data_IF_239541784883
#
_entry.id   IF_239541784883
#
_cell.length_a   1.000
_cell.length_b   1.000
_cell.length_c   1.000
_cell.angle_alpha   90.00
_cell.angle_beta   90.00
_cell.angle_gamma   90.00
#
_symmetry.space_group_name_H-M   'P 1'
#
loop_
_entity.id
_entity.type
_entity.pdbx_description
1 polymer ?
#
# COMPACT_ATOMS: atom_id res chain seq x y z
N UNK A 1 16.07 64.61 16.33
CA UNK A 1 16.26 63.69 15.50
C UNK A 1 15.49 62.46 16.09
N UNK A 2 14.61 61.42 16.07
CA UNK A 2 13.96 60.55 16.70
C UNK A 2 14.59 59.15 15.73
N UNK A 3 15.55 58.39 16.85
CA UNK A 3 15.81 57.36 15.57
C UNK A 3 14.90 56.29 15.98
N UNK A 4 14.62 55.93 14.35
CA UNK A 4 14.06 54.97 14.20
C UNK A 4 14.29 53.32 14.62
N UNK A 5 13.84 52.53 14.79
CA UNK A 5 14.42 51.32 15.83
C UNK A 5 13.52 50.37 14.82
N UNK A 6 14.04 49.66 13.50
CA UNK A 6 14.18 48.81 13.04
C UNK A 6 13.53 47.65 13.89
N UNK A 7 12.72 47.51 13.29
CA UNK A 7 11.42 46.12 13.97
C UNK A 7 12.37 44.98 13.12
N UNK A 8 12.52 43.93 13.66
CA UNK A 8 13.25 42.96 12.84
C UNK A 8 11.51 42.09 11.78
N UNK A 9 11.16 41.87 11.41
CA UNK A 9 10.10 41.19 10.55
C UNK A 9 9.79 40.04 11.36
N UNK A 10 8.42 40.09 12.21
CA UNK A 10 8.42 38.77 12.24
C UNK A 10 8.06 37.56 11.74
N UNK A 11 8.84 36.76 11.87
CA UNK A 11 8.55 35.12 11.19
C UNK A 11 7.08 35.24 10.91
N UNK A 12 7.25 35.12 9.21
CA UNK A 12 5.56 34.56 8.72
C UNK A 12 5.05 33.40 9.76
N UNK A 13 3.71 33.41 9.97
CA UNK A 13 3.49 32.01 10.83
C UNK A 13 2.34 30.90 9.42
N UNK A 14 3.18 31.02 8.69
CA UNK A 14 3.00 30.20 7.18
C UNK A 14 3.63 28.86 7.76
N UNK A 15 4.42 28.50 8.74
CA UNK A 15 5.10 27.07 8.41
C UNK A 15 4.50 26.45 9.00
N UNK A 16 3.34 26.27 9.81
CA UNK A 16 2.91 25.44 10.86
C UNK A 16 1.64 24.62 10.30
N UNK A 17 1.30 25.22 8.52
CA UNK A 17 0.51 24.48 7.66
C UNK A 17 0.43 23.11 8.25
N UNK A 18 -0.33 22.55 9.38
CA UNK A 18 0.03 21.19 9.08
C UNK A 18 -1.66 20.74 8.49
N UNK A 19 -1.07 19.81 7.32
CA UNK A 19 -1.49 19.31 5.93
C UNK A 19 -2.94 18.43 6.48
N UNK A 20 -3.99 19.24 6.39
CA UNK A 20 -5.06 18.52 6.64
C UNK A 20 -5.20 16.89 6.01
N UNK A 21 -5.92 15.95 6.82
CA UNK A 21 -5.29 14.63 6.01
C UNK A 21 -6.56 14.82 5.33
N UNK A 22 -6.34 14.21 4.35
CA UNK A 22 -7.25 13.96 2.87
C UNK A 22 -8.45 13.11 3.48
N UNK A 23 -9.60 13.34 2.49
CA UNK A 23 -10.55 12.46 2.86
C UNK A 23 -10.38 10.63 2.81
N UNK A 24 -9.66 10.65 2.03
CA UNK A 24 -9.09 9.09 1.97
C UNK A 24 -8.41 8.78 2.96
N UNK A 25 -7.83 9.56 3.65
CA UNK A 25 -6.80 9.18 4.93
C UNK A 25 -7.44 9.22 5.91
N UNK A 26 -8.82 10.38 6.13
CA UNK A 26 -9.68 10.00 7.27
C UNK A 26 -10.32 8.86 6.76
N UNK A 27 -10.92 7.99 5.98
CA UNK A 27 -11.54 6.57 5.45
C UNK A 27 -10.86 5.49 6.28
N UNK A 28 -9.02 5.35 5.86
CA UNK A 28 -8.44 4.75 5.94
C UNK A 28 -8.13 4.76 7.64
N UNK A 29 -8.05 5.92 8.15
CA UNK A 29 -7.68 5.89 9.58
C UNK A 29 -9.53 5.51 10.30
N UNK A 30 -10.39 5.46 9.85
CA UNK A 30 -11.70 4.90 10.36
C UNK A 30 -11.94 3.78 10.08
N UNK A 31 -11.17 2.90 9.40
CA UNK A 31 -11.36 1.90 8.79
C UNK A 31 -10.18 1.22 9.60
N UNK A 32 -9.50 1.41 10.17
CA UNK A 32 -8.42 0.85 10.69
C UNK A 32 -8.28 1.08 12.40
N UNK A 33 -9.23 2.14 12.90
CA UNK A 33 -9.26 2.29 14.28
C UNK A 33 -10.81 1.44 14.36
N UNK A 34 -11.37 0.87 13.52
CA UNK A 34 -12.71 0.22 13.81
C UNK A 34 -12.94 -1.05 13.78
N UNK A 35 -11.52 -1.60 12.96
CA UNK A 35 -10.70 -2.72 13.05
C UNK A 35 -11.65 -3.79 11.91
N UNK A 36 -12.51 -2.44 10.93
CA UNK A 36 -13.08 -3.33 9.74
C UNK A 36 -12.26 -3.67 8.65
N UNK A 37 -11.04 -2.32 8.74
CA UNK A 37 -9.75 -2.94 7.93
C UNK A 37 -9.27 -4.41 7.58
N UNK A 38 -9.44 -4.87 9.36
CA UNK A 38 -9.03 -6.54 9.29
C UNK A 38 -9.94 -7.49 8.72
N UNK A 39 -11.15 -7.21 9.22
CA UNK A 39 -11.76 -7.65 8.83
C UNK A 39 -12.22 -8.42 7.12
N UNK A 40 -11.95 -7.03 6.56
CA UNK A 40 -12.03 -6.65 5.19
C UNK A 40 -11.04 -7.56 4.38
N UNK A 41 -9.89 -7.51 4.69
CA UNK A 41 -8.42 -8.16 4.49
C UNK A 41 -8.71 -9.61 5.24
N UNK A 42 -9.36 -10.63 6.01
CA UNK A 42 -9.49 -11.80 6.42
C UNK A 42 -10.73 -11.85 5.42
N UNK A 43 -12.01 -11.75 5.25
CA UNK A 43 -12.77 -11.52 4.08
C UNK A 43 -12.46 -11.95 2.90
N UNK A 44 -11.46 -10.97 1.92
CA UNK A 44 -10.85 -10.75 1.05
C UNK A 44 -9.99 -12.33 0.84
N UNK A 45 -8.90 -12.45 2.06
CA UNK A 45 -8.09 -13.39 2.03
C UNK A 45 -8.76 -14.80 1.79
N UNK A 46 -10.17 -14.86 2.33
CA UNK A 46 -11.18 -16.52 2.30
C UNK A 46 -11.28 -16.47 1.20
N UNK A 47 -11.91 -15.46 0.20
CA UNK A 47 -12.56 -15.84 -0.94
C UNK A 47 -11.46 -15.98 -2.19
N UNK A 48 -10.47 -15.61 -1.62
CA UNK A 48 -9.04 -15.91 -2.57
C UNK A 48 -8.65 -17.37 -2.65
N UNK A 49 -8.90 -17.66 -1.27
CA UNK A 49 -8.91 -18.68 -1.19
C UNK A 49 -9.71 -20.09 -1.37
N UNK A 50 -11.17 -19.42 -1.46
CA UNK A 50 -11.85 -20.57 -2.04
C UNK A 50 -12.57 -20.23 -3.32
N UNK A 51 -11.95 -18.86 -3.98
CA UNK A 51 -12.00 -18.98 -5.33
C UNK A 51 -10.94 -19.49 -6.01
N UNK A 52 -10.26 -20.65 -5.42
CA UNK A 52 -8.60 -21.02 -5.85
C UNK A 52 -7.73 -20.31 -6.55
N UNK A 53 -7.50 -18.92 -6.35
CA UNK A 53 -6.64 -17.90 -6.82
C UNK A 53 -5.36 -18.51 -6.25
N UNK A 54 -5.20 -18.77 -4.41
CA UNK A 54 -4.03 -18.73 -3.94
C UNK A 54 -3.44 -19.83 -4.57
N UNK A 55 -4.08 -21.08 -4.35
CA UNK A 55 -3.30 -22.46 -5.35
C UNK A 55 -2.68 -22.13 -6.94
N UNK A 56 -3.51 -21.02 -7.39
CA UNK A 56 -3.34 -21.24 -8.50
C UNK A 56 -1.84 -20.16 -9.01
N UNK A 57 -2.05 -19.17 -7.82
CA UNK A 57 -0.49 -17.78 -7.63
C UNK A 57 0.87 -19.03 -7.32
N UNK A 58 0.35 -20.19 -6.69
CA UNK A 58 1.11 -21.16 -5.96
C UNK A 58 1.47 -22.11 -7.26
N UNK A 59 0.83 -21.90 -8.05
CA UNK A 59 1.15 -22.97 -9.27
C UNK A 59 1.88 -22.57 -10.13
N UNK A 60 1.89 -20.92 -10.09
CA UNK A 60 2.42 -20.20 -11.11
C UNK A 60 4.12 -19.90 -10.96
N UNK A 61 3.95 -19.56 -9.47
CA UNK A 61 5.85 -19.58 -8.33
C UNK A 61 6.55 -20.86 -9.04
N UNK A 62 5.50 -22.09 -8.80
CA UNK A 62 6.30 -23.13 -8.89
C UNK A 62 6.78 -23.42 -10.24
N UNK A 63 5.80 -23.27 -11.71
CA UNK A 63 5.86 -23.25 -12.91
C UNK A 63 7.31 -22.16 -13.45
N UNK A 64 7.21 -21.07 -12.75
CA UNK A 64 8.58 -20.19 -12.79
C UNK A 64 9.83 -21.01 -12.26
N UNK A 65 9.66 -21.26 -10.65
CA UNK A 65 11.20 -21.84 -10.57
C UNK A 65 11.29 -23.02 -11.52
N UNK A 66 10.39 -23.96 -11.89
CA UNK A 66 10.78 -25.13 -12.17
C UNK A 66 11.62 -24.55 -13.53
N UNK A 67 11.15 -24.19 -14.57
CA UNK A 67 11.44 -23.39 -15.68
C UNK A 67 13.51 -22.74 -15.61
N UNK A 68 13.35 -22.12 -14.63
CA UNK A 68 14.24 -21.24 -14.38
C UNK A 68 15.55 -21.84 -13.52
N UNK A 69 15.20 -22.83 -12.94
CA UNK A 69 15.54 -23.79 -11.71
C UNK A 69 15.78 -23.57 -10.57
N UNK A 70 15.77 -23.93 -9.74
CA UNK A 70 15.11 -23.54 -7.92
C UNK A 70 16.51 -22.41 -7.34
N UNK A 71 17.58 -23.11 -7.80
CA UNK A 71 18.33 -22.24 -7.30
C UNK A 71 18.87 -20.83 -8.21
N UNK A 72 18.26 -20.43 -8.55
CA UNK A 72 18.28 -18.93 -9.91
C UNK A 72 16.93 -18.61 -9.74
N UNK A 73 16.56 -18.30 -8.54
CA UNK A 73 15.47 -17.68 -8.13
C UNK A 73 15.03 -16.98 -7.16
N UNK A 74 14.51 -15.81 -7.11
CA UNK A 74 15.01 -14.64 -5.73
C UNK A 74 13.45 -14.78 -5.42
N UNK A 75 13.08 -14.00 -4.79
CA UNK A 75 11.78 -13.77 -4.08
C UNK A 75 11.25 -12.40 -5.58
N UNK A 76 12.09 -11.86 -5.57
CA UNK A 76 11.48 -10.70 -6.13
C UNK A 76 11.52 -11.03 -7.64
N UNK A 77 11.93 -11.97 -8.08
CA UNK A 77 11.77 -12.52 -9.39
C UNK A 77 10.20 -12.71 -9.22
N UNK A 78 9.71 -13.45 -8.33
CA UNK A 78 8.50 -14.09 -8.46
C UNK A 78 7.58 -12.82 -8.15
N UNK A 79 7.58 -12.10 -7.19
CA UNK A 79 6.77 -11.05 -7.07
C UNK A 79 6.56 -10.53 -8.32
N UNK A 80 7.62 -9.77 -9.44
CA UNK A 80 7.13 -9.66 -10.47
C UNK A 80 6.52 -10.27 -11.60
N UNK A 81 6.63 -11.29 -11.65
CA UNK A 81 6.10 -12.51 -12.03
C UNK A 81 4.42 -12.45 -11.79
N UNK A 82 4.44 -12.89 -10.67
CA UNK A 82 2.79 -13.35 -10.19
C UNK A 82 2.11 -12.16 -10.11
N UNK A 83 2.88 -10.57 -9.37
CA UNK A 83 2.32 -9.66 -8.91
C UNK A 83 1.22 -9.23 -9.84
N UNK A 84 1.53 -8.62 -11.73
CA UNK A 84 0.52 -9.01 -12.68
C UNK A 84 -1.03 -9.79 -12.80
N UNK A 85 -0.09 -10.69 -13.06
CA UNK A 85 -0.94 -11.98 -12.69
C UNK A 85 -2.23 -12.47 -11.53
N UNK A 86 -1.86 -11.86 -10.43
CA UNK A 86 -2.74 -12.07 -9.33
C UNK A 86 -3.67 -10.56 -9.30
N UNK A 87 -3.12 -9.44 -9.96
CA UNK A 87 -4.18 -8.21 -9.80
C UNK A 87 -5.09 -8.40 -10.96
N UNK A 88 -4.83 -9.28 -12.00
CA UNK A 88 -5.65 -9.00 -13.10
C UNK A 88 -6.59 -10.17 -13.25
N UNK A 89 -6.58 -11.16 -12.28
CA UNK A 89 -7.33 -12.24 -11.95
C UNK A 89 -8.66 -11.79 -11.19
N UNK A 90 -8.98 -10.64 -10.51
CA UNK A 90 -9.75 -9.94 -10.07
C UNK A 90 -10.87 -9.35 -10.97
N UNK A 91 -11.28 -9.24 -12.08
CA UNK A 91 -11.90 -8.74 -12.76
C UNK A 91 -13.20 -9.31 -12.94
N UNK A 92 -13.98 -9.20 -12.47
CA UNK A 92 -15.44 -9.80 -12.77
C UNK A 92 -15.75 -8.03 -13.22
#
# INVERSE_FOLDING_TARGET
MRASINRPPTPDVDDDREQQPTLQEIINIKLIESGEKERLKELLRERLIECGWRDEMKALCRAFAKKKGRDNVTVDDLVQVITPKGRVQFQY
#
